data_IF_904046416798
#
_entry.id   IF_904046416798
#
_cell.length_a   1.000
_cell.length_b   1.000
_cell.length_c   1.000
_cell.angle_alpha   90.00
_cell.angle_beta   90.00
_cell.angle_gamma   90.00
#
_symmetry.space_group_name_H-M   'P 1'
#
loop_
_entity.id
_entity.type
_entity.pdbx_description
1 polymer ?
#
# COMPACT_ATOMS: atom_id res chain seq x y z
N UNK A 1 -23.58 -12.57 -7.11
CA UNK A 1 -23.04 -12.33 -5.51
C UNK A 1 -22.04 -11.48 -5.12
N UNK A 2 -21.88 -10.55 -4.25
CA UNK A 2 -20.95 -9.43 -4.47
C UNK A 2 -19.57 -9.63 -3.90
N UNK A 3 -19.87 -10.88 -3.17
CA UNK A 3 -18.09 -11.18 -2.87
C UNK A 3 -18.46 -11.86 -1.22
N UNK A 4 -17.43 -12.04 -0.61
CA UNK A 4 -16.86 -12.13 0.83
C UNK A 4 -16.64 -10.66 1.41
N UNK A 5 -16.94 -10.31 2.39
CA UNK A 5 -16.89 -9.32 3.36
C UNK A 5 -15.62 -9.22 4.30
N UNK A 6 -14.27 -8.85 3.46
CA UNK A 6 -13.23 -8.81 3.91
C UNK A 6 -12.95 -7.89 5.39
N UNK A 7 -13.60 -6.45 5.27
CA UNK A 7 -13.31 -5.92 6.32
C UNK A 7 -14.97 -4.96 5.92
N UNK A 8 -15.14 -5.53 7.70
CA UNK A 8 -16.72 -4.28 7.61
C UNK A 8 -16.52 -3.35 8.62
N UNK A 9 -16.60 -1.77 8.90
CA UNK A 9 -16.29 -0.74 9.47
C UNK A 9 -17.64 0.42 9.73
N UNK A 10 -17.81 0.35 11.05
CA UNK A 10 -19.10 1.26 11.36
C UNK A 10 -18.21 2.40 11.64
N UNK A 11 -18.17 4.03 11.16
CA UNK A 11 -17.60 5.30 11.70
C UNK A 11 -18.47 6.15 11.89
N UNK A 12 -18.31 7.60 12.39
CA UNK A 12 -19.44 8.36 12.80
C UNK A 12 -19.88 9.24 11.59
N UNK A 13 -19.14 8.93 10.63
CA UNK A 13 -19.62 9.54 8.81
C UNK A 13 -20.43 8.49 8.14
N UNK A 14 -20.37 7.21 8.48
CA UNK A 14 -20.53 5.87 7.43
C UNK A 14 -19.99 4.73 7.76
N UNK A 15 -20.47 3.63 7.03
CA UNK A 15 -20.09 2.24 7.01
C UNK A 15 -19.09 2.29 6.18
N UNK A 16 -17.69 1.66 6.21
CA UNK A 16 -16.82 1.30 5.50
C UNK A 16 -16.57 0.08 5.03
N UNK A 17 -16.50 -0.32 4.13
CA UNK A 17 -17.06 -2.26 3.60
C UNK A 17 -15.82 -2.21 2.66
N UNK A 18 -14.92 -3.37 2.79
CA UNK A 18 -14.27 -4.34 1.42
C UNK A 18 -14.66 -5.48 1.37
N UNK A 19 -15.08 -5.39 -0.01
CA UNK A 19 -15.90 -6.48 -0.50
C UNK A 19 -14.69 -7.25 -1.79
N UNK A 20 -14.79 -8.52 -0.91
CA UNK A 20 -13.64 -9.55 -2.44
C UNK A 20 -13.92 -9.59 -3.24
N UNK A 21 -13.16 -9.47 -4.52
CA UNK A 21 -13.25 -9.79 -5.79
C UNK A 21 -11.84 -10.53 -6.40
N UNK A 22 -11.96 -11.58 -7.17
CA UNK A 22 -11.10 -12.28 -7.83
C UNK A 22 -10.37 -11.33 -8.50
N UNK A 23 -10.95 -10.20 -9.28
CA UNK A 23 -10.35 -9.15 -9.91
C UNK A 23 -9.76 -7.73 -9.55
N UNK A 24 -9.70 -8.50 -8.02
CA UNK A 24 -9.06 -7.16 -6.65
C UNK A 24 -10.52 -6.72 -6.12
N UNK A 25 -10.44 -6.50 -4.99
CA UNK A 25 -11.25 -5.95 -3.52
C UNK A 25 -11.98 -4.56 -4.11
N UNK A 26 -12.90 -4.47 -4.09
CA UNK A 26 -14.05 -2.92 -3.89
C UNK A 26 -13.86 -2.33 -2.68
N UNK A 27 -13.61 -1.49 -2.19
CA UNK A 27 -13.72 -0.67 -0.95
C UNK A 27 -14.83 0.67 -1.70
N UNK A 28 -15.78 0.52 -0.20
CA UNK A 28 -16.78 1.33 -0.71
C UNK A 28 -16.95 2.10 0.85
N UNK A 29 -17.63 3.33 0.52
CA UNK A 29 -17.89 3.82 1.57
C UNK A 29 -19.33 4.47 1.72
N UNK A 30 -20.53 3.85 2.97
CA UNK A 30 -21.67 4.18 2.32
C UNK A 30 -22.50 4.47 3.49
N UNK A 31 -23.07 6.05 2.93
CA UNK A 31 -23.67 6.60 4.17
C UNK A 31 -25.30 6.60 4.18
N UNK A 32 -25.26 5.82 5.34
CA UNK A 32 -26.87 6.18 5.38
C UNK A 32 -27.61 5.01 4.40
N UNK A 33 -26.80 4.03 4.46
CA UNK A 33 -27.68 2.94 3.57
C UNK A 33 -28.90 2.48 4.15
N UNK A 34 -29.88 2.75 3.26
CA UNK A 34 -31.15 1.76 3.99
C UNK A 34 -31.85 0.74 2.64
N UNK A 35 -31.90 -0.68 3.77
CA UNK A 35 -32.03 -1.45 2.74
C UNK A 35 -33.37 -1.43 2.07
N UNK A 36 -33.31 -1.81 0.16
CA UNK A 36 -34.35 -1.99 -0.25
C UNK A 36 -33.99 -0.57 -1.38
N UNK A 37 -33.70 0.39 -0.85
CA UNK A 37 -33.50 1.51 -1.40
C UNK A 37 -32.49 1.65 -2.36
N UNK A 38 -32.86 2.33 -3.74
CA UNK A 38 -31.50 2.71 -4.37
C UNK A 38 -30.17 3.36 -4.02
N UNK A 39 -29.33 2.75 -4.31
CA UNK A 39 -27.82 3.63 -4.10
C UNK A 39 -27.88 4.93 -4.73
N UNK A 40 -26.70 5.84 -4.41
CA UNK A 40 -26.56 7.04 -5.02
C UNK A 40 -24.93 6.98 -4.94
N UNK A 41 -23.81 6.56 -6.14
CA UNK A 41 -22.72 7.34 -5.75
C UNK A 41 -22.49 8.68 -5.92
N UNK A 42 -21.62 9.45 -4.93
CA UNK A 42 -21.17 10.30 -5.02
C UNK A 42 -19.94 10.40 -5.18
N UNK A 43 -19.27 11.04 -6.68
CA UNK A 43 -17.97 10.81 -7.08
C UNK A 43 -17.40 12.86 -7.24
N UNK A 44 -16.53 13.02 -6.10
CA UNK A 44 -15.83 14.24 -5.89
C UNK A 44 -14.78 14.81 -6.85
N UNK A 45 -15.19 15.58 -7.64
CA UNK A 45 -14.47 16.51 -8.87
C UNK A 45 -13.26 16.71 -8.22
N UNK A 46 -11.94 15.86 -7.91
CA UNK A 46 -10.78 16.08 -7.35
C UNK A 46 -9.73 15.27 -8.36
N UNK A 47 -8.30 15.74 -7.81
CA UNK A 47 -7.39 14.94 -8.90
C UNK A 47 -7.61 13.40 -9.21
N UNK A 48 -8.38 12.70 -8.27
CA UNK A 48 -8.55 10.95 -8.32
C UNK A 48 -9.53 10.99 -9.32
N UNK A 49 -10.43 11.89 -9.79
CA UNK A 49 -11.77 12.37 -10.44
C UNK A 49 -11.61 10.66 -11.11
N UNK A 50 -10.68 10.46 -12.50
CA UNK A 50 -11.03 9.15 -13.21
C UNK A 50 -11.20 7.62 -12.34
N UNK A 51 -10.11 7.75 -11.99
CA UNK A 51 -9.66 6.54 -11.07
C UNK A 51 -11.09 6.29 -10.31
N UNK A 52 -11.64 6.97 -9.81
CA UNK A 52 -12.66 7.06 -8.39
C UNK A 52 -14.34 6.56 -9.72
N UNK A 53 -14.17 6.81 -10.91
CA UNK A 53 -15.16 6.22 -11.85
C UNK A 53 -15.14 5.22 -12.05
N UNK A 54 -13.59 4.62 -12.55
CA UNK A 54 -13.04 3.85 -13.07
C UNK A 54 -13.23 2.65 -12.28
N UNK A 55 -13.45 2.84 -10.68
CA UNK A 55 -13.45 2.14 -9.60
C UNK A 55 -15.33 1.87 -9.55
N UNK A 56 -15.80 2.88 -9.69
CA UNK A 56 -17.72 2.38 -10.00
C UNK A 56 -18.23 1.80 -10.57
N UNK A 57 -17.36 2.06 -12.05
CA UNK A 57 -17.75 1.55 -13.33
C UNK A 57 -17.16 -0.26 -13.36
N UNK A 58 -16.04 -0.51 -12.54
CA UNK A 58 -15.96 -2.00 -11.81
C UNK A 58 -16.88 -2.17 -10.93
N UNK A 59 -16.97 -1.78 -10.15
CA UNK A 59 -18.03 -2.03 -8.86
C UNK A 59 -19.24 -2.32 -9.71
N UNK A 60 -19.88 -1.47 -10.74
CA UNK A 60 -21.51 -1.74 -10.75
C UNK A 60 -21.75 -2.77 -11.79
N UNK A 61 -20.78 -3.18 -12.96
CA UNK A 61 -20.31 -4.17 -13.20
C UNK A 61 -20.41 -5.71 -12.55
N UNK A 62 -19.61 -5.54 -11.42
CA UNK A 62 -19.91 -6.49 -10.21
C UNK A 62 -21.28 -7.22 -9.91
N UNK A 63 -22.05 -5.59 -9.64
CA UNK A 63 -23.57 -5.53 -9.13
C UNK A 63 -24.66 -6.53 -10.06
N UNK A 64 -24.19 -6.14 -11.32
CA UNK A 64 -24.49 -6.58 -12.70
C UNK A 64 -24.33 -8.19 -12.96
N UNK A 65 -23.28 -9.07 -12.44
CA UNK A 65 -22.87 -10.29 -12.20
C UNK A 65 -22.13 -10.26 -13.70
N UNK A 66 -21.45 -9.21 -14.13
CA UNK A 66 -20.50 -9.22 -15.54
C UNK A 66 -18.98 -9.28 -14.84
N UNK A 67 -18.21 -9.90 -15.26
CA UNK A 67 -16.33 -9.19 -15.20
C UNK A 67 -16.05 -7.79 -14.78
N UNK A 68 -15.83 -8.00 -13.89
CA UNK A 68 -15.24 -6.34 -13.26
C UNK A 68 -14.21 -5.73 -14.01
N UNK A 69 -13.42 -6.87 -14.50
CA UNK A 69 -12.34 -6.13 -14.67
C UNK A 69 -11.27 -5.44 -14.02
N UNK A 70 -9.83 -5.17 -14.87
CA UNK A 70 -8.36 -5.25 -13.80
C UNK A 70 -8.42 -3.94 -13.24
N UNK A 71 -8.13 -3.85 -11.98
CA UNK A 71 -7.44 -2.32 -11.23
C UNK A 71 -7.47 -1.71 -11.91
N UNK A 72 -7.62 -0.36 -12.01
CA UNK A 72 -6.68 1.33 -12.53
C UNK A 72 -5.73 1.57 -12.73
N UNK A 73 -4.95 1.41 -13.65
CA UNK A 73 -3.43 1.51 -14.14
C UNK A 73 -3.36 2.37 -12.49
N UNK A 74 -1.92 2.20 -11.67
CA UNK A 74 -1.44 3.01 -10.35
C UNK A 74 -2.07 2.65 -9.45
N UNK A 75 -2.95 1.79 -9.01
CA UNK A 75 -3.83 1.22 -7.94
C UNK A 75 -2.96 -0.05 -7.35
N UNK A 76 -2.65 -1.00 -8.04
CA UNK A 76 -2.08 -1.85 -7.50
C UNK A 76 -0.58 -1.17 -7.22
N UNK A 77 0.43 -1.48 -6.36
CA UNK A 77 1.89 -1.84 -6.13
C UNK A 77 2.20 -2.99 -7.19
N UNK A 78 3.21 -1.84 -7.99
CA UNK A 78 4.26 -3.46 -8.96
C UNK A 78 4.94 -4.10 -7.87
N UNK A 79 5.11 -5.28 -8.25
CA UNK A 79 6.12 -5.88 -7.32
C UNK A 79 7.43 -5.91 -7.19
N UNK A 80 8.02 -4.72 -7.74
CA UNK A 80 9.42 -3.92 -7.50
C UNK A 80 9.07 -2.80 -6.45
N UNK A 81 8.32 -2.42 -6.28
CA UNK A 81 7.90 -1.33 -5.19
C UNK A 81 7.23 -2.60 -4.17
N UNK A 82 6.20 -3.38 -4.26
CA UNK A 82 6.57 -4.07 -2.86
C UNK A 82 7.81 -4.43 -2.67
N UNK A 83 8.40 -5.15 -3.24
CA UNK A 83 9.43 -5.92 -2.67
C UNK A 83 10.74 -4.75 -2.26
N UNK A 84 10.59 -3.45 -2.76
CA UNK A 84 11.21 -2.18 -1.95
C UNK A 84 10.49 -1.97 -0.35
N UNK A 85 9.20 -1.94 -0.72
CA UNK A 85 8.73 -1.74 0.18
C UNK A 85 9.04 -2.82 1.43
N UNK A 86 9.19 -4.02 1.34
CA UNK A 86 9.38 -4.63 2.46
C UNK A 86 11.00 -4.53 3.06
N UNK A 87 11.98 -4.61 2.06
CA UNK A 87 13.47 -4.01 2.62
C UNK A 87 13.31 -2.76 3.38
N UNK A 88 12.41 -1.85 3.44
CA UNK A 88 12.81 -0.54 3.90
C UNK A 88 11.85 -0.74 5.26
N UNK A 89 10.85 -1.77 5.29
CA UNK A 89 10.13 -2.26 6.92
C UNK A 89 11.22 -2.73 7.50
N UNK A 90 11.53 -3.81 6.74
CA UNK A 90 12.66 -4.91 7.58
C UNK A 90 14.14 -3.98 7.88
N UNK A 91 14.37 -2.90 7.93
CA UNK A 91 15.68 -1.91 7.50
C UNK A 91 15.04 -1.26 9.10
N UNK A 92 14.17 -0.83 8.74
CA UNK A 92 13.17 0.01 10.11
C UNK A 92 13.19 -0.68 11.13
N UNK A 93 12.50 -1.96 11.28
CA UNK A 93 12.17 -3.04 12.24
C UNK A 93 13.89 -3.41 12.86
N UNK A 94 14.64 -3.66 11.88
CA UNK A 94 16.29 -3.77 12.33
C UNK A 94 16.88 -2.43 13.19
N UNK A 95 16.52 -1.33 12.77
CA UNK A 95 16.72 -0.17 13.08
C UNK A 95 16.54 0.17 14.68
N UNK A 96 14.84 0.04 14.90
CA UNK A 96 14.39 0.23 15.55
C UNK A 96 14.94 -0.77 16.85
N UNK A 97 15.61 -1.64 16.72
CA UNK A 97 15.91 -2.74 17.45
C UNK A 97 17.52 -2.32 17.93
N UNK A 98 17.77 -1.33 17.58
CA UNK A 98 19.48 -1.10 17.56
C UNK A 98 20.67 -1.06 16.69
N UNK A 99 19.94 -2.23 15.87
CA UNK A 99 21.32 -2.62 14.77
C UNK A 99 21.49 -1.56 14.34
N UNK A 100 22.92 -1.97 13.90
CA UNK A 100 24.14 -0.60 13.05
C UNK A 100 23.98 -1.24 11.76
N UNK A 101 23.85 0.32 10.67
CA UNK A 101 23.75 0.28 9.37
C UNK A 101 24.53 -1.00 8.78
N UNK A 102 25.74 -1.44 9.40
CA UNK A 102 26.68 -2.28 8.87
C UNK A 102 25.83 -3.94 8.95
N UNK A 103 25.27 -4.51 10.34
CA UNK A 103 23.92 -5.29 10.52
C UNK A 103 22.82 -5.41 10.08
N UNK A 104 22.10 -4.55 9.59
CA UNK A 104 21.22 -4.22 8.58
C UNK A 104 21.74 -4.61 7.26
N UNK A 105 23.07 -4.04 6.81
CA UNK A 105 23.26 -4.28 5.37
C UNK A 105 23.49 -5.44 5.22
N UNK A 106 23.85 -6.46 6.18
CA UNK A 106 23.99 -8.18 6.15
C UNK A 106 23.02 -8.60 6.26
N UNK A 107 22.55 -8.21 7.00
CA UNK A 107 20.75 -9.24 7.10
C UNK A 107 19.89 -8.55 5.90
N UNK A 108 20.56 -8.19 5.04
CA UNK A 108 19.39 -7.51 4.12
C UNK A 108 19.92 -8.26 2.67
N UNK A 109 21.31 -8.69 2.41
CA UNK A 109 21.62 -9.82 1.74
C UNK A 109 23.05 -9.01 0.97
N UNK A 110 23.88 -8.22 1.78
CA UNK A 110 25.29 -7.05 1.89
C UNK A 110 26.38 -8.11 2.60
N UNK A 111 26.31 -9.50 2.17
CA UNK A 111 27.26 -10.20 2.64
C UNK A 111 28.69 -9.60 2.51
N UNK A 112 28.64 -8.59 1.39
CA UNK A 112 30.03 -8.06 1.02
C UNK A 112 30.73 -7.19 2.59
N UNK A 113 29.58 -6.87 3.15
CA UNK A 113 29.54 -6.11 4.19
C UNK A 113 30.29 -6.88 5.53
N UNK A 114 30.22 -7.63 5.71
CA UNK A 114 30.77 -8.55 6.88
C UNK A 114 32.58 -8.21 7.01
N UNK A 115 33.24 -8.67 5.51
CA UNK A 115 34.23 -8.64 5.35
C UNK A 115 35.32 -7.47 5.26
N UNK A 116 34.53 -5.70 5.06
CA UNK A 116 34.85 -4.81 4.53
C UNK A 116 35.65 -3.92 6.03
N UNK A 117 36.90 -3.26 5.31
CA UNK A 117 37.79 -2.90 6.46
C UNK A 117 36.73 -1.73 7.32
N UNK A 118 36.79 -0.79 7.95
CA UNK A 118 36.31 0.38 8.45
C UNK A 118 36.63 1.28 7.47
N UNK A 119 37.46 1.55 6.46
CA UNK A 119 37.09 2.49 5.89
C UNK A 119 36.41 2.02 4.67
N UNK A 120 36.80 0.94 3.87
CA UNK A 120 35.68 0.79 3.08
C UNK A 120 34.59 0.55 2.94
N UNK A 121 33.90 -0.29 4.33
CA UNK A 121 32.60 0.10 4.89
C UNK A 121 32.06 1.56 4.84
N UNK A 122 32.85 2.40 4.94
CA UNK A 122 32.09 4.43 5.04
C UNK A 122 32.05 4.71 3.86
N UNK A 123 33.13 3.85 2.54
CA UNK A 123 32.41 4.52 1.00
C UNK A 123 31.64 3.78 0.44
N UNK A 124 31.33 2.29 0.89
CA UNK A 124 30.36 1.15 0.07
C UNK A 124 29.51 1.43 0.08
N UNK A 125 28.96 1.47 -1.45
CA UNK A 125 27.74 1.25 -1.68
C UNK A 125 26.49 0.42 -1.08
N UNK A 126 27.07 -0.72 0.28
CA UNK A 126 26.40 -1.52 1.12
C UNK A 126 25.93 -0.81 2.45
N UNK A 127 26.77 -0.01 2.56
CA UNK A 127 26.29 1.70 3.95
C UNK A 127 25.00 2.44 3.52
N UNK A 128 25.36 2.67 2.16
CA UNK A 128 24.53 3.39 1.10
C UNK A 128 22.86 3.41 1.35
N UNK A 129 22.86 1.31 0.87
CA UNK A 129 22.12 1.25 0.60
C UNK A 129 20.66 0.93 1.90
N UNK A 130 21.89 0.89 3.18
CA UNK A 130 21.19 0.26 4.40
C UNK A 130 20.60 1.80 4.95
N UNK A 131 21.76 2.73 4.92
CA UNK A 131 21.50 4.55 4.93
C UNK A 131 20.30 4.82 4.63
N UNK A 132 19.84 4.35 3.28
CA UNK A 132 18.79 4.72 2.46
C UNK A 132 17.37 4.28 2.82
N UNK A 133 17.72 2.79 3.35
CA UNK A 133 16.38 2.29 3.37
C UNK A 133 15.79 2.28 4.71
N UNK A 134 16.56 2.66 5.71
CA UNK A 134 16.42 2.98 7.55
C UNK A 134 15.61 4.73 7.20
N UNK A 135 16.47 5.42 6.21
CA UNK A 135 16.22 7.15 5.99
C UNK A 135 14.68 6.78 5.71
N UNK A 136 14.09 6.17 4.57
CA UNK A 136 13.02 5.42 3.98
C UNK A 136 11.82 5.09 4.81
N UNK A 137 12.25 4.41 5.37
CA UNK A 137 11.58 3.95 6.46
C UNK A 137 10.87 4.74 7.54
N UNK A 138 11.99 5.21 8.14
CA UNK A 138 11.47 6.24 9.00
C UNK A 138 10.61 7.10 8.73
N UNK A 139 10.87 8.06 7.54
CA UNK A 139 10.25 8.77 6.56
C UNK A 139 8.53 8.45 6.78
N UNK A 140 8.32 7.38 6.14
CA UNK A 140 6.66 5.81 5.99
C UNK A 140 6.58 5.89 7.49
N UNK A 141 7.32 5.50 8.52
CA UNK A 141 6.75 5.96 10.11
C UNK A 141 6.09 7.35 10.49
N UNK A 142 6.44 8.16 9.75
CA UNK A 142 6.49 9.93 10.61
C UNK A 142 5.69 10.05 9.13
N UNK A 143 4.25 9.44 9.33
CA UNK A 143 3.37 9.94 7.98
C UNK A 143 3.71 10.04 6.64
N UNK A 144 4.77 9.59 6.04
CA UNK A 144 4.29 9.05 4.68
C UNK A 144 3.85 7.91 3.81
N UNK A 145 4.04 7.18 4.60
CA UNK A 145 2.67 6.07 4.41
C UNK A 145 1.60 6.90 3.66
N UNK A 146 0.83 7.64 3.81
CA UNK A 146 0.04 8.39 3.66
C UNK A 146 -0.01 8.51 2.00
N UNK A 147 0.71 8.68 1.22
CA UNK A 147 1.71 8.72 -0.10
C UNK A 147 1.40 7.11 -0.85
N UNK A 148 1.33 6.38 0.16
CA UNK A 148 1.27 4.97 -0.48
C UNK A 148 -0.93 4.91 -0.56
N UNK A 149 -1.48 5.12 -0.03
CA UNK A 149 -3.42 5.60 -0.21
C UNK A 149 -3.42 6.29 -1.45
N UNK A 150 -2.70 7.32 -1.71
CA UNK A 150 -2.62 8.31 -2.57
C UNK A 150 -2.67 7.35 -4.03
N UNK A 151 -4.01 7.29 -4.61
CA UNK A 151 -3.59 6.84 -6.05
C UNK A 151 -3.18 7.90 -6.80
N UNK A 152 -2.50 7.33 -7.87
CA UNK A 152 -1.34 7.80 -8.69
C UNK A 152 -1.59 7.24 -10.33
#
# INVERSE_FOLDING_TARGET
MLGALLADHAGIVGRHVIVEDAAGEHRLWLRAPEPGRPLAAVVPLDKDFITRVLSLLRFHRRLLGRATGPFPRGWPLTAQKLARLDLILRALDLHDSGATYREIAIALGRDDAERMSSSDWKMSASRSFAVRLVRDGLALMKADYRKLLRIR
#
